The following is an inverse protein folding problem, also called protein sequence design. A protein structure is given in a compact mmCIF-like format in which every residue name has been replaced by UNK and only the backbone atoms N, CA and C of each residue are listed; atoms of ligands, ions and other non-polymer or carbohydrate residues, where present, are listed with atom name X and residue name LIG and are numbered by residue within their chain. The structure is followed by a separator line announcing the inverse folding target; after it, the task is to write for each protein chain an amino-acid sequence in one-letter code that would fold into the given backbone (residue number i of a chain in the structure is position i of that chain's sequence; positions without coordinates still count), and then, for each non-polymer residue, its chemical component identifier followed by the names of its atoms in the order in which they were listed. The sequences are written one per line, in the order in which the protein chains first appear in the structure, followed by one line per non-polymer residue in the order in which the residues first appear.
data_IF_331947215704
#
_entry.id   IF_331947215704
#
_cell.length_a   1.000
_cell.length_b   1.000
_cell.length_c   1.000
_cell.angle_alpha   90.00
_cell.angle_beta   90.00
_cell.angle_gamma   90.00
#
_symmetry.space_group_name_H-M   'P 1'
#
loop_
_entity.id
_entity.type
_entity.pdbx_description
1 polymer ?
#
# COMPACT_ATOMS: atom_id res chain seq x y z
N UNK A 1 39.54 0.37 -28.39
CA UNK A 1 39.10 -0.21 -29.07
C UNK A 1 37.61 0.10 -29.57
N UNK A 2 37.00 0.34 -31.28
CA UNK A 2 36.22 1.07 -31.46
C UNK A 2 35.56 0.03 -32.36
N UNK A 3 34.34 -0.53 -32.20
CA UNK A 3 33.31 -1.30 -33.14
C UNK A 3 32.20 -0.53 -33.69
N UNK A 4 31.59 -0.77 -35.26
CA UNK A 4 30.52 0.15 -35.19
C UNK A 4 30.03 -0.83 -36.37
N UNK A 5 28.72 -0.93 -36.10
CA UNK A 5 27.70 -1.49 -37.58
C UNK A 5 25.79 -1.35 -37.01
N UNK A 6 25.25 -1.43 -38.36
CA UNK A 6 23.91 -1.07 -38.68
C UNK A 6 22.88 -2.52 -38.45
N UNK A 7 22.08 -2.17 -37.84
CA UNK A 7 21.12 -2.99 -37.53
C UNK A 7 20.66 -3.23 -38.80
N UNK A 8 19.19 -3.79 -39.37
CA UNK A 8 18.35 -4.51 -40.54
C UNK A 8 17.53 -2.79 -40.28
N UNK A 9 17.33 -2.36 -39.30
CA UNK A 9 16.65 -1.43 -39.38
C UNK A 9 17.47 0.01 -39.54
N UNK A 10 18.91 -0.08 -39.84
CA UNK A 10 19.43 1.45 -40.66
C UNK A 10 19.81 1.85 -39.48
N UNK A 11 19.57 1.79 -37.80
CA UNK A 11 19.91 1.91 -37.13
C UNK A 11 21.51 1.91 -36.14
N UNK A 12 22.54 2.89 -36.48
CA UNK A 12 23.73 2.63 -35.91
C UNK A 12 23.92 2.15 -34.31
N UNK A 13 24.67 1.59 -34.11
CA UNK A 13 25.47 0.56 -32.91
C UNK A 13 27.01 0.84 -32.42
N UNK A 14 27.37 1.39 -31.57
CA UNK A 14 28.75 1.70 -31.10
C UNK A 14 29.17 0.83 -30.10
N UNK A 15 30.25 0.49 -30.22
CA UNK A 15 31.00 -0.53 -28.74
C UNK A 15 32.45 0.29 -28.78
N UNK A 16 32.57 1.29 -27.90
CA UNK A 16 33.85 1.94 -27.66
C UNK A 16 34.44 0.69 -25.94
N UNK A 17 35.78 0.50 -26.30
CA UNK A 17 36.45 -0.12 -24.80
C UNK A 17 37.06 0.61 -24.68
N UNK A 18 37.47 1.41 -23.43
CA UNK A 18 38.54 2.39 -23.01
C UNK A 18 39.46 1.01 -22.91
N UNK A 19 40.82 1.89 -22.45
CA UNK A 19 42.24 1.11 -22.17
C UNK A 19 42.05 0.70 -20.36
N UNK A 20 40.80 1.57 -19.68
CA UNK A 20 40.51 1.00 -18.26
C UNK A 20 39.71 -0.27 -17.66
N UNK A 21 39.21 -0.70 -19.17
CA UNK A 21 37.87 -2.05 -19.28
C UNK A 21 36.75 -1.75 -19.29
N UNK A 22 36.20 -0.19 -19.89
CA UNK A 22 35.06 0.49 -19.56
C UNK A 22 34.47 0.50 -21.20
N UNK A 23 32.95 0.14 -21.36
CA UNK A 23 32.19 -0.26 -22.05
C UNK A 23 31.41 1.31 -22.29
N UNK A 24 31.73 1.83 -23.50
CA UNK A 24 30.58 3.16 -23.71
C UNK A 24 29.92 1.97 -24.68
N UNK A 25 28.49 1.65 -24.86
CA UNK A 25 27.93 1.32 -25.41
C UNK A 25 26.12 2.58 -26.34
N UNK A 26 26.09 2.23 -27.51
CA UNK A 26 24.96 3.35 -28.13
C UNK A 26 23.94 2.43 -28.95
N UNK A 27 23.26 2.66 -29.02
CA UNK A 27 22.22 2.32 -30.28
C UNK A 27 21.67 3.89 -30.70
N UNK A 28 21.93 4.62 -31.83
CA UNK A 28 21.11 5.42 -31.80
C UNK A 28 21.16 6.78 -30.97
N UNK A 29 20.26 7.46 -30.44
CA UNK A 29 20.05 7.92 -29.54
C UNK A 29 20.65 7.72 -27.94
N UNK A 30 20.63 6.07 -27.73
CA UNK A 30 20.74 5.46 -26.52
C UNK A 30 21.83 4.98 -26.48
N UNK A 31 22.52 5.81 -24.91
CA UNK A 31 23.57 5.26 -24.55
C UNK A 31 23.60 4.77 -23.31
N UNK A 32 25.18 3.96 -22.98
CA UNK A 32 25.03 3.24 -21.65
C UNK A 32 26.55 2.91 -21.68
N UNK A 33 26.94 3.08 -20.11
CA UNK A 33 28.38 2.70 -19.91
C UNK A 33 28.51 1.34 -18.71
N UNK A 34 29.41 0.48 -18.58
CA UNK A 34 29.32 -0.62 -18.08
C UNK A 34 30.80 -0.93 -17.79
N UNK A 35 31.42 -1.99 -17.16
CA UNK A 35 32.68 -2.34 -16.64
C UNK A 35 33.17 -4.08 -17.70
N UNK A 36 33.32 -3.93 -18.29
CA UNK A 36 33.87 -5.03 -19.12
C UNK A 36 33.91 -6.30 -18.30
N UNK A 37 34.19 -6.44 -17.26
CA UNK A 37 33.99 -7.39 -16.40
C UNK A 37 32.56 -7.51 -15.63
N UNK A 38 31.70 -6.77 -16.36
CA UNK A 38 30.56 -7.06 -15.94
C UNK A 38 29.43 -8.27 -16.91
N UNK A 39 30.48 -8.15 -18.21
CA UNK A 39 30.22 -9.12 -19.57
C UNK A 39 30.97 -11.05 -18.90
N UNK A 40 29.72 -11.51 -18.16
CA UNK A 40 29.80 -12.93 -17.66
C UNK A 40 29.82 -13.82 -19.00
N UNK A 41 28.69 -14.02 -19.38
CA UNK A 41 28.16 -14.84 -20.80
C UNK A 41 26.70 -14.67 -21.31
N UNK A 42 26.26 -15.43 -21.72
CA UNK A 42 24.70 -15.22 -22.39
C UNK A 42 23.89 -16.70 -21.97
N UNK A 43 23.04 -16.40 -21.53
CA UNK A 43 22.13 -17.85 -21.32
C UNK A 43 20.69 -17.04 -21.77
N UNK A 44 19.92 -18.00 -22.53
CA UNK A 44 18.65 -17.59 -22.79
C UNK A 44 17.23 -18.90 -22.35
N UNK A 45 16.60 -18.48 -21.54
CA UNK A 45 15.66 -19.09 -21.40
C UNK A 45 14.03 -19.29 -22.14
N UNK A 46 14.17 -20.36 -22.78
CA UNK A 46 13.21 -21.05 -23.42
C UNK A 46 12.17 -21.70 -23.00
N UNK A 47 11.43 -20.97 -23.02
CA UNK A 47 9.80 -21.16 -21.89
C UNK A 47 9.09 -22.37 -22.13
N UNK A 48 9.56 -23.26 -23.45
CA UNK A 48 8.97 -24.24 -23.70
C UNK A 48 9.32 -25.69 -23.30
N UNK A 49 11.08 -25.67 -22.71
CA UNK A 49 10.93 -27.20 -21.92
C UNK A 49 11.76 -26.03 -20.43
N UNK A 50 11.77 -26.81 -19.48
CA UNK A 50 12.63 -26.60 -18.13
C UNK A 50 14.09 -26.26 -18.37
N UNK A 51 14.81 -26.81 -19.43
CA UNK A 51 16.25 -26.58 -19.88
C UNK A 51 16.52 -25.03 -20.43
N UNK A 52 17.60 -24.89 -19.19
CA UNK A 52 18.39 -23.12 -19.77
C UNK A 52 19.34 -23.43 -20.43
N UNK A 53 18.99 -23.33 -22.14
CA UNK A 53 20.18 -23.47 -23.23
C UNK A 53 21.07 -22.44 -22.77
N UNK A 54 22.41 -22.70 -22.86
CA UNK A 54 23.54 -21.54 -22.54
C UNK A 54 24.13 -21.45 -24.06
N UNK A 55 23.98 -20.13 -24.42
CA UNK A 55 24.53 -19.88 -25.95
C UNK A 55 26.20 -19.70 -25.95
N UNK A 56 26.59 -21.00 -26.86
CA UNK A 56 28.25 -21.40 -26.69
C UNK A 56 28.83 -20.30 -27.70
N UNK A 57 30.34 -20.10 -27.85
CA UNK A 57 30.89 -19.59 -28.98
C UNK A 57 30.28 -20.27 -30.10
N UNK A 58 30.25 -21.59 -30.46
CA UNK A 58 30.06 -21.94 -31.79
C UNK A 58 28.17 -22.18 -31.99
N UNK A 59 27.70 -21.88 -31.43
CA UNK A 59 26.16 -21.48 -31.68
C UNK A 59 26.02 -19.93 -32.30
N UNK A 60 27.38 -18.98 -32.55
CA UNK A 60 26.94 -17.91 -32.74
C UNK A 60 28.16 -18.23 -34.50
N UNK A 61 28.11 -19.12 -34.73
CA UNK A 61 28.99 -19.31 -35.99
C UNK A 61 28.04 -18.56 -37.68
N UNK A 62 28.61 -17.72 -38.09
CA UNK A 62 27.60 -17.07 -39.56
C UNK A 62 27.33 -15.63 -39.14
N UNK A 63 27.99 -14.97 -38.79
CA UNK A 63 27.95 -13.46 -39.00
C UNK A 63 29.52 -13.32 -39.09
N UNK A 64 30.35 -12.92 -40.39
CA UNK A 64 31.22 -12.27 -40.94
C UNK A 64 31.53 -11.14 -39.93
N UNK A 65 30.52 -10.04 -39.93
CA UNK A 65 30.34 -9.33 -39.80
C UNK A 65 30.21 -8.82 -37.83
N UNK A 66 30.05 -9.61 -37.04
CA UNK A 66 30.01 -9.97 -35.75
C UNK A 66 30.89 -10.93 -34.73
N UNK A 67 32.34 -10.61 -34.36
CA UNK A 67 33.10 -11.60 -33.52
C UNK A 67 32.21 -11.85 -32.49
N UNK A 68 32.21 -13.30 -31.80
CA UNK A 68 31.96 -14.15 -31.20
C UNK A 68 31.79 -12.92 -29.45
N UNK A 69 33.10 -12.31 -29.13
CA UNK A 69 32.57 -11.72 -27.80
C UNK A 69 31.67 -10.26 -27.72
N UNK A 70 32.02 -9.78 -29.08
CA UNK A 70 31.00 -8.51 -29.47
C UNK A 70 28.98 -9.29 -29.04
N UNK A 71 28.68 -10.04 -28.88
CA UNK A 71 27.23 -10.91 -28.63
C UNK A 71 27.28 -10.78 -27.14
N UNK A 72 28.25 -10.57 -26.22
CA UNK A 72 28.16 -10.46 -24.89
C UNK A 72 28.31 -9.33 -24.42
N UNK A 73 28.94 -8.40 -24.96
CA UNK A 73 28.63 -7.00 -24.69
C UNK A 73 27.59 -6.07 -25.65
N UNK A 74 27.30 -6.72 -26.68
CA UNK A 74 25.84 -6.18 -27.31
C UNK A 74 24.61 -6.87 -26.22
N UNK A 75 24.55 -8.15 -25.17
CA UNK A 75 23.86 -8.53 -24.76
C UNK A 75 23.14 -7.44 -23.43
N UNK A 76 24.81 -7.59 -22.89
CA UNK A 76 24.63 -6.59 -21.32
C UNK A 76 24.24 -5.03 -21.83
N UNK A 77 24.77 -4.52 -23.09
CA UNK A 77 24.79 -3.28 -23.61
C UNK A 77 23.01 -3.13 -23.84
N UNK A 78 22.10 -3.79 -24.40
CA UNK A 78 20.81 -4.01 -24.43
C UNK A 78 20.09 -4.04 -23.31
N UNK A 79 20.18 -4.82 -22.02
CA UNK A 79 19.56 -5.04 -20.83
C UNK A 79 19.88 -4.03 -20.42
N UNK A 80 20.96 -3.23 -19.77
CA UNK A 80 21.20 -1.78 -19.50
C UNK A 80 20.61 -0.61 -20.09
N UNK A 81 20.20 -0.85 -21.45
CA UNK A 81 19.17 0.08 -22.21
C UNK A 81 18.37 -0.49 -22.20
N UNK A 82 17.39 -0.93 -21.65
CA UNK A 82 16.06 -1.86 -21.55
C UNK A 82 15.58 -1.19 -20.04
N UNK A 83 16.73 -1.56 -19.28
CA UNK A 83 16.53 -1.40 -17.67
C UNK A 83 16.30 0.04 -17.86
N UNK A 84 17.23 1.21 -18.10
CA UNK A 84 17.28 2.70 -18.11
C UNK A 84 15.44 3.02 -18.99
N UNK A 85 15.48 2.57 -20.11
CA UNK A 85 14.27 2.92 -20.32
C UNK A 85 13.22 2.85 -19.52
N UNK A 86 12.83 1.33 -18.59
CA UNK A 86 11.65 1.03 -17.93
C UNK A 86 11.98 1.76 -16.32
N UNK A 87 13.13 1.98 -15.91
CA UNK A 87 13.22 3.49 -14.93
C UNK A 87 13.46 4.63 -15.75
N UNK A 88 13.16 4.51 -16.53
CA UNK A 88 12.57 6.22 -17.21
C UNK A 88 10.51 6.52 -17.43
N UNK A 89 10.19 5.07 -17.51
CA UNK A 89 9.05 4.97 -18.03
C UNK A 89 8.37 4.73 -16.51
N UNK A 90 8.98 4.56 -15.85
CA UNK A 90 8.43 4.03 -14.43
C UNK A 90 8.44 5.62 -13.68
N UNK A 91 9.30 6.58 -13.78
CA UNK A 91 8.92 7.91 -13.49
C UNK A 91 7.87 8.97 -14.12
N UNK A 92 7.46 8.41 -15.22
CA UNK A 92 6.49 9.34 -15.86
C UNK A 92 5.04 8.96 -15.25
N UNK A 93 5.00 7.35 -15.12
CA UNK A 93 3.73 6.94 -14.33
C UNK A 93 3.25 7.04 -13.40
N UNK A 94 2.57 8.23 -13.14
CA UNK A 94 1.46 8.16 -11.87
C UNK A 94 0.64 6.49 -11.95
N UNK A 95 1.03 5.65 -11.20
CA UNK A 95 0.05 4.49 -11.27
C UNK A 95 -1.08 5.16 -11.17
N UNK A 96 -2.15 4.82 -11.95
CA UNK A 96 -3.16 5.03 -11.44
C UNK A 96 -4.34 4.38 -10.35
N UNK A 97 -3.29 3.11 -9.99
CA UNK A 97 -3.74 2.52 -8.93
C UNK A 97 -2.96 3.12 -7.25
N UNK A 98 -2.75 4.26 -7.24
CA UNK A 98 -2.42 4.93 -6.48
C UNK A 98 -3.02 5.72 -5.72
N UNK A 99 -4.09 6.42 -6.90
CA UNK A 99 -5.58 7.24 -7.08
C UNK A 99 -6.46 7.10 -5.78
N UNK A 100 -6.07 5.88 -4.83
CA UNK A 100 -7.15 5.08 -4.07
C UNK A 100 -6.82 5.57 -2.29
N UNK A 101 -5.73 6.04 -2.16
CA UNK A 101 -5.25 6.64 -1.01
C UNK A 101 -5.45 7.72 -0.56
N UNK A 102 -6.79 8.26 -1.08
CA UNK A 102 -7.15 9.25 -0.77
C UNK A 102 -8.80 9.31 -0.46
N UNK A 103 -8.88 8.02 -1.11
CA UNK A 103 -10.62 7.93 -0.78
C UNK A 103 -10.93 7.45 1.01
N UNK A 104 -9.58 6.67 1.48
CA UNK A 104 -9.84 6.66 2.66
C UNK A 104 -9.42 7.58 3.66
N UNK A 105 -9.25 8.63 3.28
CA UNK A 105 -9.06 9.50 4.23
C UNK A 105 -10.12 10.50 3.66
N UNK A 106 -10.51 10.44 2.92
CA UNK A 106 -11.96 11.29 2.61
C UNK A 106 -13.09 10.86 3.37
N UNK A 107 -12.95 9.17 3.60
CA UNK A 107 -14.16 8.54 4.74
C UNK A 107 -13.58 9.03 5.91
N UNK A 108 -12.11 9.29 6.28
CA UNK A 108 -11.93 9.65 7.83
C UNK A 108 -12.68 10.54 8.54
N UNK A 109 -12.81 12.14 7.60
CA UNK A 109 -13.41 13.05 8.14
C UNK A 109 -14.75 12.84 8.68
N UNK A 110 -15.95 12.67 7.86
CA UNK A 110 -17.47 11.96 8.20
C UNK A 110 -17.29 10.97 9.22
N UNK A 111 -16.12 10.18 9.59
CA UNK A 111 -16.28 9.60 10.91
C UNK A 111 -15.92 10.78 11.99
N UNK A 112 -14.81 11.27 11.76
CA UNK A 112 -14.19 12.13 13.02
C UNK A 112 -15.52 13.23 12.98
N UNK A 113 -16.14 13.90 12.53
CA UNK A 113 -17.30 14.67 13.10
C UNK A 113 -18.05 13.63 13.53
N UNK A 114 -18.68 12.06 13.27
CA UNK A 114 -19.76 11.11 13.98
C UNK A 114 -19.09 11.09 15.33
N UNK A 115 -18.04 10.96 15.26
CA UNK A 115 -17.04 10.51 16.52
C UNK A 115 -16.92 11.58 17.51
N UNK A 116 -17.07 13.07 17.22
CA UNK A 116 -17.16 14.26 17.75
C UNK A 116 -18.59 13.78 18.29
N UNK A 117 -19.56 14.16 17.33
CA UNK A 117 -21.11 14.12 17.82
C UNK A 117 -20.77 12.80 19.05
N UNK A 118 -20.76 11.44 18.64
CA UNK A 118 -20.95 10.78 19.74
C UNK A 118 -20.10 11.06 21.16
N UNK A 119 -19.30 11.75 21.48
CA UNK A 119 -18.07 12.41 22.64
C UNK A 119 -19.00 12.99 23.18
N UNK A 120 -19.70 14.42 22.27
CA UNK A 120 -20.23 15.89 23.03
C UNK A 120 -21.47 14.70 23.41
N UNK A 121 -22.35 13.77 22.69
CA UNK A 121 -23.15 13.35 23.53
C UNK A 121 -23.47 12.27 24.58
N UNK A 122 -22.29 11.46 24.66
CA UNK A 122 -21.42 10.86 25.92
C UNK A 122 -21.25 11.47 26.69
N UNK A 123 -20.64 12.57 26.94
CA UNK A 123 -20.63 13.44 27.68
C UNK A 123 -21.58 14.25 28.38
N UNK A 124 -22.35 14.93 27.51
CA UNK A 124 -24.29 15.66 27.89
C UNK A 124 -24.84 14.41 28.89
N UNK A 125 -24.93 13.18 28.66
CA UNK A 125 -25.09 12.00 29.15
C UNK A 125 -24.19 11.67 30.43
N UNK A 126 -23.06 12.07 30.40
CA UNK A 126 -22.40 11.99 31.70
C UNK A 126 -22.69 12.79 32.51
N UNK A 127 -22.88 14.22 32.03
CA UNK A 127 -22.95 15.33 33.02
C UNK A 127 -24.40 15.35 33.82
N UNK A 128 -25.80 15.20 32.97
CA UNK A 128 -26.91 14.99 32.99
C UNK A 128 -27.01 13.52 34.49
N UNK A 129 -26.56 12.54 34.09
CA UNK A 129 -26.52 11.52 34.91
C UNK A 129 -25.68 12.22 36.58
N UNK A 130 -24.60 12.82 36.58
CA UNK A 130 -24.10 13.60 37.61
C UNK A 130 -24.91 13.97 38.28
N UNK A 131 -26.17 14.96 38.21
CA UNK A 131 -26.81 15.50 38.33
C UNK A 131 -28.54 15.22 39.04
N UNK A 132 -28.08 13.39 39.23
CA UNK A 132 -29.11 12.51 39.36
C UNK A 132 -28.76 12.10 41.23
N UNK A 133 -29.80 12.26 42.11
CA UNK A 133 -29.14 11.93 43.66
C UNK A 133 -28.95 10.84 43.31
N UNK A 134 -27.63 10.26 44.35
CA UNK A 134 -26.89 9.40 44.56
C UNK A 134 -27.91 7.74 44.44
N UNK A 135 -28.83 7.79 44.94
CA UNK A 135 -29.91 6.30 45.21
C UNK A 135 -30.54 6.56 43.39
N UNK A 136 -30.88 7.85 42.60
CA UNK A 136 -31.08 7.62 41.09
C UNK A 136 -30.12 6.81 40.54
N UNK A 137 -28.82 7.35 40.88
CA UNK A 137 -27.27 6.80 40.10
C UNK A 137 -27.01 5.46 40.17
N UNK A 138 -27.50 5.11 41.18
CA UNK A 138 -27.57 3.48 41.54
C UNK A 138 -28.23 2.65 41.30
N UNK A 139 -29.45 3.48 40.65
CA UNK A 139 -30.57 2.17 40.35
C UNK A 139 -30.28 2.29 38.69
N UNK A 140 -29.51 3.33 38.21
CA UNK A 140 -29.62 3.53 36.72
C UNK A 140 -28.17 2.71 36.50
N UNK A 141 -27.45 3.01 37.17
CA UNK A 141 -26.03 1.79 37.16
C UNK A 141 -26.46 0.07 37.24
N UNK A 142 -27.00 0.01 37.72
CA UNK A 142 -27.85 -1.37 38.35
C UNK A 142 -28.40 -1.80 36.67
N UNK A 143 -29.14 -1.57 36.10
CA UNK A 143 -30.24 -1.53 35.55
C UNK A 143 -29.20 -1.69 33.92
N UNK A 144 -28.27 -0.48 33.91
CA UNK A 144 -28.11 0.17 32.25
C UNK A 144 -26.31 -0.81 32.19
N UNK A 145 -25.75 -0.61 33.11
CA UNK A 145 -24.52 -0.97 33.25
C UNK A 145 -24.38 -2.90 33.87
N UNK A 146 -24.59 -2.74 35.12
CA UNK A 146 -24.49 -4.07 35.84
C UNK A 146 -25.65 -4.96 35.02
N UNK A 147 -26.97 -4.80 33.97
CA UNK A 147 -27.60 -5.40 33.90
C UNK A 147 -28.80 -6.04 34.76
N UNK A 148 -28.97 -6.09 35.80
CA UNK A 148 -29.64 -6.50 36.05
C UNK A 148 -31.70 -6.03 36.06
N UNK A 149 -32.21 -6.91 36.39
CA UNK A 149 -33.76 -7.04 35.90
C UNK A 149 -34.52 -6.16 37.07
N UNK A 150 -35.22 -5.34 36.40
CA UNK A 150 -36.05 -4.45 37.63
C UNK A 150 -36.62 -5.86 38.76
N UNK A 151 -36.93 -6.92 38.39
CA UNK A 151 -37.53 -8.01 39.38
C UNK A 151 -36.48 -8.27 40.54
N UNK A 152 -35.06 -8.73 40.19
CA UNK A 152 -34.37 -8.82 40.89
C UNK A 152 -33.84 -7.52 41.94
N UNK A 153 -33.95 -6.01 41.01
CA UNK A 153 -33.64 -4.94 42.06
C UNK A 153 -34.86 -4.92 43.04
N UNK A 154 -36.10 -5.20 42.81
CA UNK A 154 -37.05 -5.00 43.53
C UNK A 154 -37.10 -6.05 44.91
N UNK A 155 -36.89 -7.23 44.66
CA UNK A 155 -36.45 -8.43 45.56
C UNK A 155 -35.45 -7.73 46.40
N UNK A 156 -34.37 -7.53 45.70
CA UNK A 156 -33.02 -6.83 46.83
C UNK A 156 -33.93 -5.70 47.71
N UNK A 157 -34.25 -5.07 47.15
CA UNK A 157 -34.60 -3.56 47.37
C UNK A 157 -36.17 -3.54 48.77
N UNK A 158 -36.65 -5.15 48.27
CA UNK A 158 -37.79 -5.22 49.58
C UNK A 158 -38.95 -4.54 48.94
N UNK A 159 -39.06 -3.85 47.83
CA UNK A 159 -40.11 -3.42 47.15
C UNK A 159 -40.70 -3.89 46.01
N UNK A 160 -42.25 -4.07 45.58
CA UNK A 160 -42.79 -4.11 44.55
C UNK A 160 -42.11 -3.72 43.04
N UNK A 161 -42.08 -4.40 42.13
CA UNK A 161 -41.59 -4.14 40.69
C UNK A 161 -42.32 -2.69 40.51
N UNK A 162 -43.70 -2.69 40.42
CA UNK A 162 -44.34 -1.88 39.91
C UNK A 162 -43.39 -0.15 40.61
N UNK A 163 -42.93 -0.28 41.55
CA UNK A 163 -42.45 0.94 42.60
C UNK A 163 -40.99 0.99 41.54
N UNK A 164 -40.21 0.17 41.24
CA UNK A 164 -39.18 0.37 40.56
C UNK A 164 -39.14 0.68 38.94
N UNK A 165 -39.94 -0.06 38.52
CA UNK A 165 -40.68 0.72 37.00
C UNK A 165 -40.93 2.35 37.11
N UNK A 166 -41.69 2.71 38.69
CA UNK A 166 -42.29 4.28 38.55
C UNK A 166 -40.84 4.94 38.94
N UNK A 167 -39.62 4.74 39.87
CA UNK A 167 -38.32 5.23 39.66
C UNK A 167 -37.83 5.24 38.48
N UNK A 168 -37.65 4.49 37.73
CA UNK A 168 -37.00 4.21 36.52
C UNK A 168 -37.74 5.43 35.43
N UNK A 169 -39.55 5.58 35.45
CA UNK A 169 -39.70 6.41 34.85
C UNK A 169 -39.43 7.92 34.89
N UNK A 170 -39.55 8.20 36.65
CA UNK A 170 -39.24 9.72 37.08
C UNK A 170 -37.75 9.91 36.59
N UNK A 171 -36.48 8.82 36.72
CA UNK A 171 -35.69 9.27 36.32
C UNK A 171 -35.31 9.47 34.70
N UNK A 172 -36.04 9.03 33.99
CA UNK A 172 -36.25 9.24 32.24
C UNK A 172 -36.29 10.16 31.68
N UNK A 173 -37.55 10.68 32.84
CA UNK A 173 -38.01 12.10 32.93
C UNK A 173 -37.53 13.62 32.78
N UNK A 174 -36.31 13.07 33.95
CA UNK A 174 -35.45 14.03 34.57
C UNK A 174 -34.46 14.08 33.64
N UNK A 175 -33.54 12.98 32.91
CA UNK A 175 -32.61 12.83 32.14
C UNK A 175 -33.50 13.78 30.59
N UNK A 176 -33.96 13.35 30.38
CA UNK A 176 -34.80 14.14 29.12
C UNK A 176 -34.92 15.33 28.98
N UNK A 177 -35.09 16.46 30.62
CA UNK A 177 -35.17 17.74 30.64
C UNK A 177 -33.90 18.23 30.83
N UNK A 178 -33.14 16.95 31.28
CA UNK A 178 -31.32 17.80 31.58
C UNK A 178 -30.73 17.43 30.00
N UNK A 179 -31.26 17.14 29.10
CA UNK A 179 -30.48 16.55 28.06
C UNK A 179 -31.32 17.47 27.00
N UNK A 180 -32.16 18.31 27.14
CA UNK A 180 -32.96 19.15 25.52
C UNK A 180 -32.79 20.41 26.11
N UNK A 181 -32.24 20.77 27.12
CA UNK A 181 -31.53 21.89 27.35
C UNK A 181 -29.90 22.26 26.96
#
# INVERSE_FOLDING_TARGET
MIKEFKTAEGISTIIEITKEGKVNYSVGQKKTTFDLSDCESITYNYSADEEKAVITEDMLSGTDELEPWMWIVINEGENRLEYNNEQRETRRHLSYSNLNDKADILKKDEDVLEQILNSLQQEAVKQAIKKLDPNQQKLIRDIYYIGLSQAEIAKRDGVHKSSVTKRIKRISKRLKKELKN
#
